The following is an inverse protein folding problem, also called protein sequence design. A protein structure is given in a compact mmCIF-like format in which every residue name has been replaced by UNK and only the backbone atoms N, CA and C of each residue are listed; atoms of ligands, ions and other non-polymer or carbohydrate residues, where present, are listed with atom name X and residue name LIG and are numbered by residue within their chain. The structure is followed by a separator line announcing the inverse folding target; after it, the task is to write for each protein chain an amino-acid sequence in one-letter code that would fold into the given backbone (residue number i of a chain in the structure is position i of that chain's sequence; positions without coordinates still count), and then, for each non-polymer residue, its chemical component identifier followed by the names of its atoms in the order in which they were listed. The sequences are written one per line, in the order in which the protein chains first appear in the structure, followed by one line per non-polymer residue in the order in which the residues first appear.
data_IF_821242115089
#
_entry.id   IF_821242115089
#
_cell.length_a   1.000
_cell.length_b   1.000
_cell.length_c   1.000
_cell.angle_alpha   90.00
_cell.angle_beta   90.00
_cell.angle_gamma   90.00
#
_symmetry.space_group_name_H-M   'P 1'
#
loop_
_entity.id
_entity.type
_entity.pdbx_description
1 polymer ?
#
# COMPACT_ATOMS: atom_id res chain seq x y z
N UNK A 1 22.99 -3.29 -11.17
CA UNK A 1 21.91 -2.97 -12.46
C UNK A 1 20.89 -3.97 -12.11
N UNK A 2 19.82 -3.03 -11.92
CA UNK A 2 18.15 -3.47 -11.41
C UNK A 2 17.67 -4.43 -11.85
N UNK A 3 17.99 -3.65 -13.72
CA UNK A 3 16.93 -4.04 -15.20
C UNK A 3 17.03 -5.58 -14.95
N UNK A 4 18.00 -6.38 -15.00
CA UNK A 4 17.57 -7.93 -15.02
C UNK A 4 16.62 -8.31 -14.47
N UNK A 5 16.65 -8.26 -13.09
CA UNK A 5 16.10 -8.24 -11.66
C UNK A 5 14.22 -8.01 -12.05
N UNK A 6 14.79 -6.58 -12.37
CA UNK A 6 12.87 -5.85 -12.78
C UNK A 6 11.93 -6.54 -13.72
N UNK A 7 12.89 -7.77 -15.23
CA UNK A 7 12.49 -7.72 -16.34
C UNK A 7 12.48 -9.81 -15.83
N UNK A 8 12.98 -10.06 -14.68
CA UNK A 8 12.96 -11.30 -14.33
C UNK A 8 11.55 -10.81 -13.65
N UNK A 9 11.73 -10.41 -12.60
CA UNK A 9 9.78 -10.07 -12.20
C UNK A 9 9.09 -9.85 -12.67
N UNK A 10 9.23 -8.83 -14.13
CA UNK A 10 7.72 -8.69 -14.85
C UNK A 10 6.96 -10.15 -15.77
N UNK A 11 8.26 -11.03 -15.92
CA UNK A 11 7.89 -12.08 -16.79
C UNK A 11 7.19 -13.28 -15.67
N UNK A 12 7.76 -13.47 -14.58
CA UNK A 12 7.80 -14.54 -14.19
C UNK A 12 6.41 -14.60 -12.67
N UNK A 13 6.65 -12.99 -12.48
CA UNK A 13 5.63 -13.14 -10.96
C UNK A 13 4.44 -11.53 -11.17
N UNK A 14 4.53 -10.72 -12.43
CA UNK A 14 3.89 -9.77 -12.50
C UNK A 14 2.97 -10.00 -13.89
N UNK A 15 3.25 -11.46 -14.71
CA UNK A 15 2.41 -11.03 -16.11
C UNK A 15 1.36 -11.95 -15.83
N UNK A 16 0.82 -12.37 -14.58
CA UNK A 16 -0.19 -12.21 -14.43
C UNK A 16 -1.13 -11.11 -13.67
N UNK A 17 -1.19 -10.04 -13.50
CA UNK A 17 -1.13 -8.93 -12.96
C UNK A 17 -3.09 -8.79 -13.78
N UNK A 18 -3.96 -7.92 -12.99
CA UNK A 18 -5.19 -7.82 -13.71
C UNK A 18 -4.86 -6.35 -14.74
N UNK A 19 -4.18 -5.52 -14.81
CA UNK A 19 -3.63 -5.04 -15.58
C UNK A 19 -2.44 -4.42 -15.92
N UNK A 20 -2.19 -4.12 -17.50
CA UNK A 20 -0.96 -3.71 -17.59
C UNK A 20 -0.39 -2.51 -17.21
N UNK A 21 1.24 -2.80 -16.67
CA UNK A 21 1.97 -1.93 -16.10
C UNK A 21 3.31 -1.73 -16.75
N UNK A 22 3.67 -0.49 -16.20
CA UNK A 22 4.98 -0.21 -16.73
C UNK A 22 5.80 0.36 -15.56
N UNK A 23 6.63 -0.58 -15.39
CA UNK A 23 7.39 -0.27 -14.08
C UNK A 23 9.28 -0.02 -14.22
N UNK A 24 9.44 1.49 -14.38
CA UNK A 24 10.40 1.48 -14.85
C UNK A 24 11.64 1.75 -14.16
N UNK A 25 11.75 2.20 -12.75
CA UNK A 25 12.35 1.79 -11.37
C UNK A 25 12.17 1.15 -10.36
N UNK A 26 12.91 0.47 -9.65
CA UNK A 26 12.05 -0.37 -8.16
C UNK A 26 12.31 0.86 -6.82
N UNK A 27 12.65 1.89 -6.93
CA UNK A 27 12.69 2.58 -5.80
C UNK A 27 11.23 3.22 -5.83
N UNK A 28 10.05 3.16 -7.47
CA UNK A 28 9.31 4.26 -7.38
C UNK A 28 9.40 5.57 -7.44
N UNK A 29 10.47 6.39 -7.66
CA UNK A 29 10.60 7.42 -7.63
C UNK A 29 10.35 8.06 -9.53
N UNK A 30 10.28 6.94 -10.62
CA UNK A 30 9.96 7.31 -11.65
C UNK A 30 8.87 7.78 -11.40
N UNK A 31 8.26 9.18 -12.82
CA UNK A 31 6.76 9.32 -12.61
C UNK A 31 6.13 8.78 -13.54
N UNK A 32 7.35 7.68 -14.38
CA UNK A 32 6.68 6.60 -15.46
C UNK A 32 6.54 5.13 -14.78
N UNK A 33 6.63 5.38 -13.59
CA UNK A 33 6.02 4.06 -12.86
C UNK A 33 4.51 4.18 -13.15
N UNK A 34 3.51 3.59 -13.72
CA UNK A 34 2.39 3.13 -14.18
C UNK A 34 1.98 1.83 -13.68
N UNK A 35 1.25 2.18 -12.10
CA UNK A 35 0.39 0.83 -11.61
C UNK A 35 -1.11 1.45 -11.65
N UNK A 36 -2.06 1.09 -11.60
CA UNK A 36 -3.34 0.72 -11.06
C UNK A 36 -3.49 0.33 -9.83
N UNK A 37 -4.26 0.65 -9.20
CA UNK A 37 -4.97 0.52 -7.60
C UNK A 37 -5.12 -0.81 -7.38
N UNK A 38 -5.61 -1.52 -8.62
CA UNK A 38 -6.30 -3.30 -8.62
C UNK A 38 -4.96 -4.17 -8.94
N UNK A 39 -3.28 -3.39 -9.81
CA UNK A 39 -2.49 -4.35 -9.83
C UNK A 39 -1.86 -4.27 -8.08
N UNK A 40 -1.83 -2.95 -7.62
CA UNK A 40 -1.30 -3.15 -6.38
C UNK A 40 -1.97 -3.90 -5.54
N UNK A 41 -3.44 -4.16 -4.74
CA UNK A 41 -4.00 -5.33 -4.48
C UNK A 41 -3.62 -6.39 -4.77
N UNK A 42 -3.24 -7.18 -5.43
CA UNK A 42 -3.29 -8.11 -6.83
C UNK A 42 -1.95 -8.36 -6.07
N UNK A 43 -0.48 -7.48 -6.19
CA UNK A 43 0.93 -7.93 -5.70
C UNK A 43 0.89 -7.76 -3.98
N UNK A 44 0.10 -7.15 -3.70
CA UNK A 44 -0.26 -7.28 -1.79
C UNK A 44 -0.96 -8.52 -1.14
N UNK A 45 -1.52 -9.25 -2.47
CA UNK A 45 -2.44 -10.51 -2.03
C UNK A 45 -1.73 -11.84 -2.16
N UNK A 46 -0.56 -11.61 -3.39
CA UNK A 46 0.52 -12.50 -3.89
C UNK A 46 1.12 -12.44 -2.47
N UNK A 47 1.58 -11.48 -2.10
CA UNK A 47 2.44 -11.84 -0.85
C UNK A 47 2.06 -11.91 0.52
N UNK A 48 0.92 -11.48 0.43
CA UNK A 48 0.09 -12.03 2.16
C UNK A 48 -0.02 -13.72 1.80
N UNK A 49 0.12 -14.50 0.35
CA UNK A 49 0.07 -15.96 0.06
C UNK A 49 1.38 -16.73 -0.03
N UNK A 50 2.16 -15.57 0.01
CA UNK A 50 3.58 -16.32 0.31
C UNK A 50 4.68 -16.19 1.37
N UNK A 51 4.18 -15.06 2.06
CA UNK A 51 4.98 -15.02 3.77
C UNK A 51 3.52 -14.86 4.85
N UNK A 52 3.87 -15.60 5.78
CA UNK A 52 2.80 -15.59 6.77
C UNK A 52 2.78 -14.19 7.62
N UNK A 53 2.13 -13.96 8.28
CA UNK A 53 1.40 -12.54 8.61
C UNK A 53 2.32 -11.99 10.15
N UNK A 54 2.93 -13.46 10.81
CA UNK A 54 3.55 -13.08 11.69
C UNK A 54 5.11 -12.83 11.56
N UNK A 55 5.62 -12.92 10.25
CA UNK A 55 6.71 -12.57 9.51
C UNK A 55 6.30 -11.16 8.58
N UNK A 56 5.13 -11.02 8.09
CA UNK A 56 5.43 -10.16 6.84
C UNK A 56 5.26 -8.70 7.71
N UNK A 57 3.96 -8.96 9.21
CA UNK A 57 3.71 -7.30 9.55
C UNK A 57 5.00 -6.86 9.94
N UNK A 58 5.84 -7.03 10.48
CA UNK A 58 7.18 -6.27 11.30
C UNK A 58 7.65 -5.79 10.61
N UNK A 59 7.96 -6.38 8.92
CA UNK A 59 8.77 -5.65 7.95
C UNK A 59 7.87 -4.85 7.64
N UNK A 60 6.75 -4.47 7.49
CA UNK A 60 5.95 -2.95 7.11
C UNK A 60 6.08 -1.97 8.10
N UNK A 61 5.76 -0.55 7.05
CA UNK A 61 5.47 0.44 7.97
C UNK A 61 4.21 0.34 8.72
N UNK A 62 4.77 0.54 10.21
CA UNK A 62 3.15 0.61 10.97
C UNK A 62 2.89 1.74 11.89
N UNK A 63 1.32 1.42 11.23
CA UNK A 63 0.60 2.97 12.01
C UNK A 63 0.56 3.51 12.96
N UNK A 64 0.67 4.78 13.96
CA UNK A 64 1.10 5.13 14.88
C UNK A 64 2.67 5.36 15.38
N UNK A 65 3.30 4.38 14.69
CA UNK A 65 4.66 3.22 15.14
C UNK A 65 5.83 3.95 14.31
N UNK A 66 6.02 3.61 13.33
CA UNK A 66 7.35 3.95 12.66
C UNK A 66 6.78 4.86 11.09
N UNK A 67 8.01 5.11 10.75
CA UNK A 67 8.25 5.42 9.43
C UNK A 67 7.30 6.39 8.54
N UNK A 68 6.92 6.90 7.62
CA UNK A 68 6.17 7.86 7.69
C UNK A 68 4.66 8.25 7.92
N UNK A 69 4.24 6.90 8.60
CA UNK A 69 3.11 6.81 9.32
C UNK A 69 3.02 6.83 11.09
N UNK A 70 3.90 7.33 11.28
CA UNK A 70 4.27 7.35 12.59
C UNK A 70 3.05 8.36 13.28
N UNK A 71 2.57 9.41 13.11
CA UNK A 71 1.65 10.32 12.82
C UNK A 71 0.22 9.85 12.87
N UNK A 72 0.24 9.00 11.99
CA UNK A 72 -0.80 8.37 11.40
C UNK A 72 -1.76 7.20 12.01
N UNK A 73 -3.17 6.73 12.12
CA UNK A 73 -3.06 5.53 12.62
C UNK A 73 -2.76 5.23 13.74
N UNK A 74 -2.83 5.94 14.76
CA UNK A 74 -2.49 5.57 15.96
C UNK A 74 -3.68 4.67 16.31
N UNK A 75 -3.03 3.61 17.38
CA UNK A 75 -4.10 2.61 18.18
C UNK A 75 -3.32 2.18 19.11
N UNK A 76 -3.94 1.74 19.92
CA UNK A 76 -3.79 0.61 21.15
C UNK A 76 -2.71 -0.61 20.96
N UNK A 77 -3.89 -0.78 19.55
CA UNK A 77 -3.40 -2.32 18.75
C UNK A 77 -2.93 -1.53 17.30
N UNK A 78 -2.04 -1.87 16.57
CA UNK A 78 -1.45 -1.65 15.25
C UNK A 78 -2.73 -2.61 13.82
N UNK A 79 -3.20 -1.88 13.80
CA UNK A 79 -4.44 -1.95 13.01
C UNK A 79 -3.95 -1.71 11.19
N UNK A 80 -3.50 -1.06 10.99
CA UNK A 80 -2.57 -0.58 9.63
C UNK A 80 -1.02 -1.06 9.36
N UNK A 81 -1.05 -2.04 8.27
CA UNK A 81 0.43 -2.41 7.55
C UNK A 81 0.69 -2.14 6.85
N UNK A 82 1.80 -1.42 5.71
CA UNK A 82 2.25 -0.96 4.34
C UNK A 82 3.17 -0.18 4.32
N UNK A 83 2.96 0.68 3.18
CA UNK A 83 3.94 1.15 2.49
C UNK A 83 3.02 2.49 2.11
N UNK A 84 3.85 3.67 2.04
CA UNK A 84 3.30 4.88 1.39
C UNK A 84 4.66 4.93 -0.36
N UNK A 85 3.80 5.84 -0.68
CA UNK A 85 4.86 6.47 -1.69
C UNK A 85 4.02 8.00 -1.70
N UNK A 86 4.96 8.93 -1.46
CA UNK A 86 4.46 10.19 -1.82
C UNK A 86 5.75 11.24 -3.00
N UNK A 87 5.09 11.20 -4.15
CA UNK A 87 5.79 12.84 -4.65
C UNK A 87 4.74 13.98 -4.88
N UNK A 88 5.14 14.82 -5.55
CA UNK A 88 4.83 16.05 -5.65
C UNK A 88 3.58 15.74 -6.24
N UNK A 89 2.52 16.32 -5.15
CA UNK A 89 0.74 16.34 -5.97
C UNK A 89 0.21 14.88 -6.23
N UNK A 90 0.87 13.85 -5.63
CA UNK A 90 0.90 12.22 -5.75
C UNK A 90 0.87 12.18 -4.19
N UNK A 91 0.12 11.08 -3.57
CA UNK A 91 -0.21 10.45 -2.29
C UNK A 91 -1.02 9.34 -2.14
N UNK A 92 -0.16 8.18 -2.43
CA UNK A 92 -0.37 6.51 -2.53
C UNK A 92 -0.20 6.35 -0.80
N UNK A 93 -1.01 5.22 -0.34
CA UNK A 93 -1.19 4.46 0.64
C UNK A 93 -1.45 3.18 0.19
N UNK A 94 -0.89 1.86 0.85
CA UNK A 94 -1.54 0.75 0.25
C UNK A 94 -0.66 -0.39 1.58
N UNK A 95 -1.71 -1.31 1.70
CA UNK A 95 -1.63 -2.71 2.68
C UNK A 95 -2.28 -3.37 2.87
N UNK A 96 -1.69 -3.62 4.42
CA UNK A 96 -2.83 -4.61 4.69
C UNK A 96 -4.17 -3.19 6.03
N UNK A 97 -5.29 -4.04 6.09
CA UNK A 97 -6.02 -3.64 7.30
C UNK A 97 -6.44 -4.36 8.39
N UNK A 98 -6.28 -4.74 9.64
CA UNK A 98 -6.69 -5.61 10.17
C UNK A 98 -8.03 -5.18 10.97
N UNK A 99 -9.42 -5.66 10.72
CA UNK A 99 -10.56 -4.98 11.65
C UNK A 99 -10.70 -5.62 12.94
N UNK A 100 -11.73 -4.82 13.45
CA UNK A 100 -12.00 -5.21 14.54
C UNK A 100 -12.59 -6.88 14.86
N UNK A 101 -13.19 -7.23 13.86
CA UNK A 101 -13.68 -8.92 13.61
C UNK A 101 -12.47 -9.67 13.24
N UNK A 102 -11.47 -9.17 12.82
CA UNK A 102 -10.14 -9.64 13.09
C UNK A 102 -9.64 -10.42 11.60
N UNK A 103 -10.32 -9.91 10.55
CA UNK A 103 -10.23 -10.52 8.88
C UNK A 103 -9.05 -9.42 8.96
N UNK A 104 -8.13 -9.35 7.59
CA UNK A 104 -7.46 -8.85 6.93
C UNK A 104 -7.84 -8.57 5.65
N UNK A 105 -8.06 -7.16 5.83
CA UNK A 105 -8.47 -6.74 4.13
C UNK A 105 -6.71 -6.25 3.39
N UNK A 106 -7.10 -6.19 1.93
CA UNK A 106 -5.79 -5.55 1.46
C UNK A 106 -6.50 -4.10 0.76
N UNK A 107 -6.05 -2.83 0.40
CA UNK A 107 -6.23 -1.90 0.04
C UNK A 107 -5.49 -1.14 -0.51
N UNK A 108 -5.80 -0.21 -1.48
CA UNK A 108 -5.08 0.87 -2.41
C UNK A 108 -5.52 1.58 -2.52
N UNK A 109 -5.22 3.29 -2.08
CA UNK A 109 -5.44 4.29 -2.16
C UNK A 109 -4.14 5.29 -3.11
N UNK A 110 -4.36 5.43 -4.42
CA UNK A 110 -3.25 6.24 -4.72
C UNK A 110 -4.38 7.84 -5.49
N UNK A 111 -3.88 8.50 -4.66
CA UNK A 111 -4.28 10.22 -5.01
C UNK A 111 -3.62 10.66 -5.78
N UNK A 112 -3.77 11.39 -7.11
CA UNK A 112 -2.94 12.20 -7.74
C UNK A 112 -3.11 13.24 -8.04
N UNK A 113 -3.33 14.02 -8.31
CA UNK A 113 -3.51 15.78 -9.00
C UNK A 113 -4.65 16.15 -7.81
N UNK A 114 -4.68 15.97 -6.81
CA UNK A 114 -5.72 17.18 -6.01
C UNK A 114 -4.86 18.25 -6.20
N UNK A 115 -6.00 19.36 -5.85
CA UNK A 115 -5.65 20.52 -5.43
C UNK A 115 -5.66 20.68 -4.03
N UNK A 116 -6.53 19.94 -2.91
CA UNK A 116 -6.56 20.00 -1.18
C UNK A 116 -5.01 19.74 -0.69
N UNK A 117 -4.98 20.39 0.52
CA UNK A 117 -3.69 20.18 1.10
C UNK A 117 -3.46 18.52 1.45
N UNK A 118 -2.27 17.63 1.32
CA UNK A 118 -1.50 16.58 1.56
C UNK A 118 -2.45 15.97 2.51
N UNK A 119 -2.16 16.89 3.76
CA UNK A 119 -2.79 16.34 5.10
C UNK A 119 -4.55 16.01 5.12
N UNK A 120 -5.11 17.08 4.35
CA UNK A 120 -6.50 16.73 4.42
C UNK A 120 -6.99 15.20 3.51
N UNK A 121 -5.81 15.20 2.34
CA UNK A 121 -6.47 13.76 2.22
C UNK A 121 -5.86 12.72 2.82
N UNK A 122 -4.70 12.70 3.65
CA UNK A 122 -4.43 11.59 4.48
C UNK A 122 -5.40 11.53 5.44
N UNK A 123 -6.20 12.37 6.10
CA UNK A 123 -7.22 12.88 6.72
C UNK A 123 -8.66 11.76 6.50
N UNK A 124 -9.03 12.24 5.18
CA UNK A 124 -9.50 11.07 4.78
C UNK A 124 -9.50 9.90 4.59
N UNK A 125 -8.30 9.63 3.66
CA UNK A 125 -7.94 8.21 3.43
C UNK A 125 -7.90 7.69 5.52
N UNK A 126 -7.61 8.18 6.68
CA UNK A 126 -7.89 7.75 7.91
C UNK A 126 -9.13 7.32 8.19
N UNK A 127 -9.53 8.44 7.84
CA UNK A 127 -11.33 8.22 8.54
C UNK A 127 -12.23 7.17 7.39
N UNK A 128 -12.16 6.77 6.32
CA UNK A 128 -12.17 5.49 6.09
C UNK A 128 -12.04 4.78 6.25
N UNK A 129 -10.57 4.34 6.58
CA UNK A 129 -9.72 3.06 6.80
C UNK A 129 -10.64 2.59 8.02
N UNK A 130 -10.57 3.79 9.26
CA UNK A 130 -11.25 3.59 10.62
C UNK A 130 -12.87 3.25 10.49
N UNK A 131 -13.32 3.78 9.50
CA UNK A 131 -14.54 3.45 9.71
C UNK A 131 -15.07 1.85 9.01
N UNK A 132 -14.16 1.72 8.07
CA UNK A 132 -13.80 0.15 7.36
C UNK A 132 -13.62 -0.98 8.70
N UNK A 133 -12.57 -0.58 9.40
CA UNK A 133 -11.80 -1.41 9.96
C UNK A 133 -13.27 -1.77 11.62
N UNK A 134 -13.97 -0.31 11.86
CA UNK A 134 -14.87 -0.38 13.44
C UNK A 134 -16.10 -1.14 12.43
N UNK A 135 -16.58 -1.41 11.48
CA UNK A 135 -17.46 -1.53 10.70
C UNK A 135 -17.80 -3.16 9.78
N UNK A 136 -16.65 -3.62 9.10
CA UNK A 136 -16.20 -4.77 8.71
C UNK A 136 -16.41 -5.80 9.30
N UNK A 137 -17.43 -6.71 8.75
CA UNK A 137 -17.84 -7.88 9.59
C UNK A 137 -16.92 -9.20 8.80
#
# INVERSE_FOLDING_TARGET
SIQPAMRLMQQSYLSDLPDRVRWVDGSGLSRYNLFTPRSIVAVWKKIYQKVPKERLFPLLATGGVNGTVANWYKADQPYFFGKTGTLANNHSLSGYLVTHSGKTLIFSFMNSHYLASTSDIRRNMQNILEYIRDNYK
#
